data_IF_083244604273
#
_entry.id   IF_083244604273
#
_cell.length_a   1.000
_cell.length_b   1.000
_cell.length_c   1.000
_cell.angle_alpha   90.00
_cell.angle_beta   90.00
_cell.angle_gamma   90.00
#
_symmetry.space_group_name_H-M   'P 1'
#
loop_
_entity.id
_entity.type
_entity.pdbx_description
1 polymer ?
#
# COMPACT_ATOMS: atom_id res chain seq x y z
N UNK A 1 -4.90 -20.96 11.07
CA UNK A 1 -6.19 -20.62 9.85
C UNK A 1 -5.55 -20.41 8.74
N UNK A 2 -5.64 -20.98 8.03
CA UNK A 2 -5.87 -20.15 6.45
C UNK A 2 -6.58 -19.35 5.93
N UNK A 3 -6.43 -17.69 5.91
CA UNK A 3 -6.54 -16.39 5.39
C UNK A 3 -6.20 -16.97 3.78
N UNK A 4 -6.78 -15.69 3.07
CA UNK A 4 -6.99 -16.08 1.28
C UNK A 4 -6.55 -14.79 1.72
N UNK A 5 -5.28 -14.75 0.37
CA UNK A 5 -4.31 -13.38 -0.40
C UNK A 5 -4.65 -13.14 -1.15
N UNK A 6 -5.78 -11.73 -1.57
CA UNK A 6 -5.70 -11.70 -3.02
C UNK A 6 -4.91 -10.34 -3.33
N UNK A 7 -4.16 -10.24 -4.48
CA UNK A 7 -3.58 -9.54 -5.06
C UNK A 7 -4.04 -8.69 -6.51
N UNK A 8 -3.42 -7.65 -6.18
CA UNK A 8 -4.68 -6.72 -7.38
C UNK A 8 -3.17 -5.92 -8.21
N UNK A 9 -2.66 -6.66 -9.21
CA UNK A 9 -1.82 -6.17 -10.23
C UNK A 9 -1.75 -5.38 -11.34
N UNK A 10 -1.11 -4.49 -11.56
CA UNK A 10 -1.75 -4.13 -13.19
C UNK A 10 -0.71 -2.83 -13.35
N UNK A 11 -0.62 -1.87 -14.47
CA UNK A 11 0.15 -1.03 -14.46
C UNK A 11 -0.43 0.47 -14.00
N UNK A 12 0.53 1.65 -13.66
CA UNK A 12 0.48 2.99 -13.39
C UNK A 12 -0.81 3.27 -13.84
N UNK A 13 -1.66 3.92 -13.31
CA UNK A 13 -3.25 3.88 -14.11
C UNK A 13 -4.31 2.98 -14.39
N UNK A 14 -3.79 1.79 -14.23
CA UNK A 14 -4.85 0.71 -14.41
C UNK A 14 -6.15 0.62 -13.05
N UNK A 15 -6.24 1.58 -12.73
CA UNK A 15 -7.41 1.41 -11.83
C UNK A 15 -7.71 0.90 -10.44
N UNK A 16 -6.26 -0.01 -10.36
CA UNK A 16 -5.98 -0.57 -8.91
C UNK A 16 -6.44 0.19 -7.23
N UNK A 17 -5.84 1.37 -7.37
CA UNK A 17 -6.54 2.29 -6.63
C UNK A 17 -7.71 2.38 -5.92
N UNK A 18 -8.32 2.55 -7.10
CA UNK A 18 -10.30 2.90 -7.30
C UNK A 18 -10.39 1.35 -7.07
N UNK A 19 -10.14 0.21 -7.22
CA UNK A 19 -11.04 -0.71 -6.75
C UNK A 19 -10.80 -1.44 -5.81
N UNK A 20 -9.63 -0.44 -4.54
CA UNK A 20 -9.24 -1.04 -3.29
C UNK A 20 -9.74 -0.20 -2.40
N UNK A 21 -10.36 1.40 -2.91
CA UNK A 21 -11.16 1.87 -2.26
C UNK A 21 -12.53 1.17 -2.41
N UNK A 22 -12.87 0.83 -3.21
CA UNK A 22 -14.33 0.65 -3.30
C UNK A 22 -14.68 -0.76 -2.51
N UNK A 23 -13.68 -1.74 -2.64
CA UNK A 23 -13.20 -2.82 -1.77
C UNK A 23 -13.50 -2.74 0.04
N UNK A 24 -12.60 -1.42 0.54
CA UNK A 24 -12.82 -0.87 1.88
C UNK A 24 -14.15 -0.59 1.91
N UNK A 25 -14.73 0.14 1.33
CA UNK A 25 -15.68 0.48 1.34
C UNK A 25 -16.68 -0.50 1.48
N UNK A 26 -17.03 -1.67 0.85
CA UNK A 26 -18.28 -2.76 0.90
C UNK A 26 -17.33 -3.86 1.37
N UNK A 27 -16.20 -3.79 2.06
CA UNK A 27 -15.36 -5.13 2.71
C UNK A 27 -14.79 -4.95 3.88
N UNK A 28 -15.40 -3.96 4.67
CA UNK A 28 -14.40 -3.42 5.88
C UNK A 28 -13.61 -4.21 7.06
N UNK A 29 -14.52 -5.32 6.25
CA UNK A 29 -13.98 -6.32 7.75
C UNK A 29 -12.70 -7.25 6.75
N UNK A 30 -11.58 -7.21 5.82
CA UNK A 30 -10.85 -7.29 5.37
C UNK A 30 -9.83 -6.76 5.68
N UNK A 31 -8.14 -7.35 5.95
CA UNK A 31 -7.26 -6.96 6.05
C UNK A 31 -6.31 -6.23 4.70
N UNK A 32 -6.11 -4.71 4.70
CA UNK A 32 -5.41 -3.88 3.65
C UNK A 32 -3.99 -3.42 4.06
N UNK A 33 -3.32 -4.46 3.73
CA UNK A 33 -1.59 -3.86 4.36
C UNK A 33 -1.45 -2.47 3.72
N UNK A 34 -0.56 -1.59 4.28
CA UNK A 34 -0.57 -0.47 3.45
C UNK A 34 0.93 -0.92 3.40
N UNK A 35 0.85 -0.26 1.65
CA UNK A 35 2.73 0.24 0.85
C UNK A 35 3.15 1.32 1.46
N UNK A 36 4.79 0.99 1.59
CA UNK A 36 5.10 2.44 1.77
C UNK A 36 5.79 2.39 0.21
N UNK A 37 6.09 3.85 0.49
CA UNK A 37 6.49 5.12 -0.80
C UNK A 37 7.36 5.72 -0.34
N UNK A 38 8.05 6.16 -1.16
CA UNK A 38 9.11 7.40 -1.14
C UNK A 38 9.08 8.83 -2.17
N UNK A 39 7.85 8.14 -2.94
CA UNK A 39 6.84 9.23 -3.93
C UNK A 39 6.50 10.10 -3.10
N UNK A 40 6.63 11.60 -3.43
CA UNK A 40 6.13 12.66 -3.33
C UNK A 40 4.06 11.98 -2.99
N UNK A 41 3.10 12.75 -2.39
CA UNK A 41 1.77 12.52 -2.05
C UNK A 41 1.26 13.44 -3.28
N UNK A 42 0.29 12.36 -3.97
CA UNK A 42 -0.39 13.39 -4.91
C UNK A 42 -1.15 14.05 -4.69
N UNK A 43 -2.49 14.90 -5.45
CA UNK A 43 -3.78 15.63 -5.04
C UNK A 43 -4.67 14.74 -4.49
N UNK A 44 -5.47 14.48 -3.52
CA UNK A 44 -6.24 13.81 -2.73
C UNK A 44 -6.13 11.81 -2.33
N UNK A 45 -4.50 12.01 -2.27
CA UNK A 45 -4.12 10.96 -1.70
C UNK A 45 -4.28 11.42 -0.04
N UNK A 46 -4.32 10.28 0.62
CA UNK A 46 -4.04 10.45 2.54
C UNK A 46 -2.74 9.55 2.77
N UNK A 47 -1.98 9.56 3.83
CA UNK A 47 -1.33 9.33 4.50
C UNK A 47 -1.85 8.38 5.25
N UNK A 48 -1.57 7.01 5.33
CA UNK A 48 -2.16 5.44 6.07
C UNK A 48 -3.45 5.38 4.93
N UNK A 49 -4.07 5.80 4.36
CA UNK A 49 -4.94 4.89 3.43
C UNK A 49 -4.17 4.12 2.73
N UNK A 50 -3.88 3.95 1.30
CA UNK A 50 -3.37 2.93 0.44
C UNK A 50 -1.83 3.37 0.64
N UNK A 51 -1.38 4.19 1.25
CA UNK A 51 0.49 4.16 1.10
C UNK A 51 0.36 4.46 2.75
N UNK A 52 1.86 4.17 3.02
CA UNK A 52 2.53 4.91 4.08
C UNK A 52 3.49 5.57 3.46
N UNK A 53 3.64 7.03 3.04
CA UNK A 53 4.39 8.02 2.56
C UNK A 53 5.45 8.51 3.95
N UNK A 54 6.44 8.19 3.06
CA UNK A 54 7.93 8.40 3.64
C UNK A 54 9.04 9.06 3.12
N UNK A 55 10.12 9.39 4.00
CA UNK A 55 11.27 10.04 3.03
C UNK A 55 11.82 8.31 3.05
N UNK A 56 13.17 8.82 1.69
CA UNK A 56 14.01 7.93 1.37
C UNK A 56 14.84 7.14 2.35
N UNK A 57 15.50 8.00 3.24
CA UNK A 57 15.99 7.73 4.21
C UNK A 57 15.49 7.09 5.46
N UNK A 58 14.31 7.08 5.71
CA UNK A 58 13.18 5.98 6.35
C UNK A 58 12.89 4.76 5.70
N UNK A 59 12.83 4.97 4.52
CA UNK A 59 12.23 3.69 3.74
C UNK A 59 14.05 2.97 3.79
N UNK A 60 14.74 3.29 3.64
CA UNK A 60 16.46 2.68 3.83
C UNK A 60 16.18 1.74 4.92
N UNK A 61 16.74 2.64 6.54
CA UNK A 61 16.03 2.06 7.40
C UNK A 61 15.94 1.23 7.90
N UNK A 62 14.43 0.99 6.91
CA UNK A 62 12.77 -0.27 7.15
C UNK A 62 13.73 -1.27 6.54
N UNK A 63 14.43 -1.50 5.40
CA UNK A 63 14.86 -2.14 4.25
C UNK A 63 16.18 -2.82 5.36
N UNK A 64 16.51 -2.41 6.08
CA UNK A 64 18.00 -2.37 7.22
C UNK A 64 17.15 -3.45 8.27
N UNK A 65 16.47 -2.71 8.55
CA UNK A 65 15.78 -3.60 9.96
C UNK A 65 14.38 -4.35 9.38
N UNK A 66 14.62 -5.46 8.11
CA UNK A 66 13.35 -6.00 7.53
C UNK A 66 12.23 -5.96 7.74
N UNK A 67 11.71 -4.71 7.75
CA UNK A 67 10.55 -4.24 8.04
C UNK A 67 9.58 -4.30 6.42
N UNK A 68 9.88 -4.90 5.25
CA UNK A 68 9.38 -4.80 4.69
C UNK A 68 9.31 -6.47 4.02
N UNK A 69 8.19 -6.88 3.46
CA UNK A 69 8.02 -8.09 2.76
C UNK A 69 8.10 -7.98 1.41
N UNK A 70 8.62 -7.06 0.55
CA UNK A 70 9.51 -6.99 -0.76
C UNK A 70 9.14 -5.73 -0.92
N UNK A 71 10.50 -5.16 -2.01
CA UNK A 71 10.45 -3.71 -2.04
C UNK A 71 11.66 -3.67 -4.04
N UNK A 72 11.09 -2.41 -4.39
CA UNK A 72 11.88 -2.38 -5.82
C UNK A 72 12.22 -0.98 -5.70
#
# INVERSE_FOLDING_TARGET
>A
MKGKLFLIVGPSGSGKSSVLHKLKEQKPEYIYPLSATTRPMREGEKDGDIYHFMSKEEFKNGIEADMFLEWA
#
